data_IF_356365445788
#
_entry.id   IF_356365445788
#
_cell.length_a   1.000
_cell.length_b   1.000
_cell.length_c   1.000
_cell.angle_alpha   90.00
_cell.angle_beta   90.00
_cell.angle_gamma   90.00
#
_symmetry.space_group_name_H-M   'P 1'
#
loop_
_entity.id
_entity.type
_entity.pdbx_description
1 polymer ?
#
# COMPACT_ATOMS: atom_id res chain seq x y z
N UNK A 1 -8.95 27.46 36.12
CA UNK A 1 -7.72 27.39 36.51
C UNK A 1 -7.00 25.77 36.28
N UNK A 2 -6.44 25.69 35.55
CA UNK A 2 -5.82 24.02 35.99
C UNK A 2 -4.18 24.40 35.25
N UNK A 3 -3.31 24.50 36.02
CA UNK A 3 -1.93 24.48 36.10
C UNK A 3 -1.45 23.04 35.84
N UNK A 4 -1.67 23.12 34.26
CA UNK A 4 -0.98 21.68 33.81
C UNK A 4 0.31 21.86 33.22
N UNK A 5 1.31 22.30 34.05
CA UNK A 5 2.35 22.16 33.28
C UNK A 5 2.99 20.82 32.46
N UNK A 6 3.75 20.83 31.48
CA UNK A 6 4.37 19.36 30.76
C UNK A 6 5.27 18.61 31.97
N UNK A 7 4.93 17.30 31.71
CA UNK A 7 5.60 16.27 32.89
C UNK A 7 7.62 16.75 32.45
N UNK A 8 7.82 16.40 33.70
CA UNK A 8 9.43 16.95 33.73
C UNK A 8 10.41 15.89 32.46
N UNK A 9 11.07 16.52 32.63
CA UNK A 9 11.93 16.04 30.63
C UNK A 9 11.96 14.41 31.10
N UNK A 10 12.97 13.76 32.30
CA UNK A 10 12.82 12.09 32.41
C UNK A 10 11.98 11.77 32.77
N UNK A 11 10.71 11.92 33.59
CA UNK A 11 9.05 11.67 32.37
C UNK A 11 8.65 11.59 31.05
N UNK A 12 8.89 12.23 30.86
CA UNK A 12 8.34 12.79 29.03
C UNK A 12 9.61 11.42 28.58
N UNK A 13 11.14 11.42 28.87
CA UNK A 13 11.85 10.81 28.47
C UNK A 13 11.52 9.24 28.29
N UNK A 14 10.91 8.65 29.52
CA UNK A 14 10.69 7.65 30.10
C UNK A 14 9.60 7.05 29.64
N UNK A 15 8.54 7.71 29.35
CA UNK A 15 7.24 7.37 29.15
C UNK A 15 7.35 7.22 27.55
N UNK A 16 7.78 7.83 26.86
CA UNK A 16 7.98 8.06 25.18
C UNK A 16 8.83 7.11 24.90
N UNK A 17 9.73 6.93 25.67
CA UNK A 17 11.02 5.43 25.47
C UNK A 17 10.23 4.20 25.31
N UNK A 18 9.29 4.11 26.32
CA UNK A 18 8.34 2.83 26.40
C UNK A 18 7.46 3.02 25.68
N UNK A 19 6.80 4.01 25.31
CA UNK A 19 5.61 4.27 24.07
C UNK A 19 6.08 3.69 23.01
N UNK A 20 6.69 4.05 22.60
CA UNK A 20 7.72 3.95 21.34
C UNK A 20 8.47 2.37 20.52
N UNK A 21 8.33 1.41 21.96
CA UNK A 21 8.47 0.25 22.15
C UNK A 21 6.92 -0.69 22.02
N UNK A 22 5.84 -0.38 21.93
CA UNK A 22 4.44 -0.98 22.02
C UNK A 22 4.74 -1.73 20.92
N UNK A 23 4.00 -2.83 21.17
CA UNK A 23 3.85 -3.82 20.12
C UNK A 23 2.90 -3.05 18.80
N UNK A 24 2.53 -3.30 17.31
CA UNK A 24 1.76 -3.30 16.74
C UNK A 24 0.90 -4.08 16.61
N UNK A 25 -0.61 -3.92 17.28
CA UNK A 25 -1.74 -5.25 17.02
C UNK A 25 -2.71 -4.18 15.69
N UNK A 26 -3.50 -5.40 15.28
CA UNK A 26 -4.21 -4.95 14.01
C UNK A 26 -5.82 -3.86 14.48
N UNK A 27 -5.93 -2.60 14.03
CA UNK A 27 -7.13 -1.80 14.16
C UNK A 27 -6.30 -0.85 15.15
N UNK A 28 -5.09 -1.12 15.74
CA UNK A 28 -4.80 -0.01 16.74
C UNK A 28 -4.48 1.19 15.63
N UNK A 29 -4.51 2.33 16.32
CA UNK A 29 -4.40 3.93 15.77
C UNK A 29 -2.95 4.01 16.48
N UNK A 30 -2.30 4.69 15.32
CA UNK A 30 -1.02 5.33 15.12
C UNK A 30 -0.71 6.43 14.77
N UNK A 31 0.42 7.07 14.78
CA UNK A 31 0.58 8.80 14.48
C UNK A 31 1.88 8.77 13.82
N UNK A 32 1.40 9.69 12.75
CA UNK A 32 2.81 10.19 12.17
C UNK A 32 3.70 11.77 12.98
N UNK A 33 4.63 11.86 13.39
CA UNK A 33 5.16 13.12 13.60
C UNK A 33 6.50 13.23 12.70
N UNK A 34 6.65 14.58 12.59
CA UNK A 34 7.83 14.66 11.67
C UNK A 34 8.92 14.41 12.56
N UNK A 35 9.77 14.21 11.79
CA UNK A 35 11.11 13.44 12.47
C UNK A 35 12.24 14.62 12.70
N UNK A 36 12.10 15.90 12.19
CA UNK A 36 12.68 17.21 12.29
C UNK A 36 12.39 17.42 13.56
N UNK A 37 11.03 17.65 14.14
CA UNK A 37 10.04 18.02 15.33
C UNK A 37 11.01 16.86 16.94
N UNK A 38 11.06 15.74 16.13
CA UNK A 38 10.81 14.40 16.93
C UNK A 38 12.55 14.65 17.72
N UNK A 39 13.64 14.66 16.49
CA UNK A 39 15.39 14.67 16.69
C UNK A 39 15.28 16.18 17.55
N UNK A 40 14.71 17.21 17.29
CA UNK A 40 14.83 18.54 18.35
C UNK A 40 14.04 17.91 19.69
N UNK A 41 12.98 17.46 20.00
CA UNK A 41 12.20 16.61 21.10
C UNK A 41 13.41 15.86 21.81
N UNK A 42 14.22 15.18 21.07
CA UNK A 42 14.94 14.46 21.66
C UNK A 42 16.20 14.62 22.74
N UNK A 43 16.99 16.25 21.72
CA UNK A 43 18.13 16.76 22.02
C UNK A 43 17.56 17.40 23.41
N UNK A 44 15.97 18.00 23.47
CA UNK A 44 15.43 18.44 24.85
C UNK A 44 15.58 18.04 25.65
N UNK A 45 15.10 16.63 26.21
CA UNK A 45 14.69 15.44 27.09
C UNK A 45 16.53 14.59 26.74
N UNK A 46 17.24 14.64 26.52
CA UNK A 46 18.17 14.17 26.55
C UNK A 46 17.65 12.68 26.12
N UNK A 47 17.53 12.07 25.21
CA UNK A 47 16.34 10.78 25.03
C UNK A 47 18.06 10.04 24.40
N UNK A 48 18.35 10.39 24.06
CA UNK A 48 19.41 9.65 23.43
C UNK A 48 20.78 10.14 24.98
N UNK A 49 21.23 8.59 25.33
CA UNK A 49 21.70 8.70 26.52
C UNK A 49 23.36 9.44 26.44
N UNK A 50 23.58 10.09 25.23
CA UNK A 50 24.83 10.41 24.77
C UNK A 50 25.05 11.85 25.13
N UNK A 51 23.46 12.15 24.64
CA UNK A 51 23.52 14.01 24.01
C UNK A 51 22.66 14.64 25.40
N UNK A 52 23.53 14.99 26.29
CA UNK A 52 22.61 15.56 27.28
C UNK A 52 23.21 17.02 28.25
N UNK A 53 23.94 17.50 27.08
CA UNK A 53 24.24 18.74 27.49
C UNK A 53 23.77 19.71 26.79
N UNK A 54 22.52 19.73 26.40
CA UNK A 54 21.49 20.73 25.80
C UNK A 54 19.84 20.26 26.21
N UNK A 55 19.99 19.14 27.36
CA UNK A 55 18.93 18.74 27.83
C UNK A 55 18.30 20.22 28.91
N UNK A 56 17.11 20.66 28.75
CA UNK A 56 16.31 21.30 29.24
C UNK A 56 17.04 23.16 28.52
N UNK A 57 17.85 22.54 27.32
CA UNK A 57 18.39 24.57 26.68
C UNK A 57 17.13 24.97 25.93
N UNK A 58 16.65 26.31 26.32
CA UNK A 58 15.67 26.69 25.76
C UNK A 58 16.02 26.54 24.35
N UNK A 59 17.36 26.82 23.35
CA UNK A 59 17.63 26.47 22.47
C UNK A 59 17.14 25.56 21.37
N UNK A 60 17.47 24.46 22.18
CA UNK A 60 16.66 23.27 21.70
C UNK A 60 14.76 22.86 21.94
N UNK A 61 13.83 23.63 22.77
CA UNK A 61 13.17 23.61 22.94
C UNK A 61 12.53 23.46 21.47
N UNK A 62 11.36 22.13 21.42
CA UNK A 62 11.26 21.91 19.92
C UNK A 62 9.57 22.71 19.64
N UNK A 63 8.99 23.45 20.66
CA UNK A 63 7.92 23.81 20.37
C UNK A 63 6.54 23.17 20.06
N UNK A 64 5.66 23.65 19.90
CA UNK A 64 4.03 22.83 19.52
C UNK A 64 4.72 21.52 18.26
N UNK A 65 4.62 20.40 18.15
CA UNK A 65 4.15 19.63 17.63
C UNK A 65 3.82 20.05 16.17
N UNK A 66 4.93 20.04 14.93
CA UNK A 66 5.19 20.75 14.10
C UNK A 66 4.83 19.52 12.77
N UNK A 67 4.13 19.22 12.12
CA UNK A 67 3.97 18.36 10.84
C UNK A 67 3.98 18.35 9.42
N UNK A 68 4.54 20.18 9.28
CA UNK A 68 3.82 20.93 8.13
C UNK A 68 4.58 20.22 7.38
N UNK A 69 6.48 19.89 7.35
CA UNK A 69 6.76 18.75 6.66
C UNK A 69 6.53 17.68 6.02
N UNK A 70 5.63 17.55 6.39
CA UNK A 70 5.16 16.27 6.05
C UNK A 70 4.13 16.28 5.40
N UNK A 71 3.10 17.40 5.32
CA UNK A 71 2.09 17.50 4.49
C UNK A 71 2.16 18.15 3.07
N UNK A 72 1.19 17.97 2.20
CA UNK A 72 1.29 18.69 0.77
C UNK A 72 0.74 19.89 0.54
N UNK A 73 1.18 20.99 0.34
CA UNK A 73 1.01 22.39 -0.34
C UNK A 73 -0.67 22.22 0.12
N UNK A 74 -1.35 23.14 0.85
CA UNK A 74 -3.02 23.63 0.57
C UNK A 74 -4.10 22.42 0.66
N UNK A 75 -3.26 21.49 1.17
CA UNK A 75 -4.62 20.62 1.73
C UNK A 75 -3.59 19.52 2.64
N UNK A 76 -4.26 20.19 4.08
CA UNK A 76 -3.87 19.70 5.55
C UNK A 76 -3.54 18.09 5.99
N UNK A 77 -4.76 17.39 5.01
CA UNK A 77 -5.37 16.26 5.15
C UNK A 77 -4.52 15.56 4.42
N UNK A 78 -3.70 15.70 3.49
CA UNK A 78 -2.84 15.04 2.59
C UNK A 78 -1.23 15.13 3.08
N UNK A 79 -1.00 13.89 3.20
CA UNK A 79 0.38 13.65 3.71
C UNK A 79 1.20 13.60 2.04
N UNK A 80 2.79 13.92 2.01
CA UNK A 80 3.44 14.56 0.91
C UNK A 80 3.68 12.60 0.32
N UNK A 81 3.98 12.49 -0.82
CA UNK A 81 4.31 11.38 -1.54
C UNK A 81 5.66 10.76 -0.71
N UNK A 82 5.52 9.19 -0.77
CA UNK A 82 6.90 8.58 -0.76
C UNK A 82 7.86 8.98 0.61
N UNK A 83 7.44 9.48 1.71
CA UNK A 83 7.71 9.44 3.23
C UNK A 83 8.41 8.01 3.41
N UNK A 84 9.46 8.31 3.97
CA UNK A 84 9.91 7.32 4.87
C UNK A 84 10.29 7.07 5.94
N UNK A 85 9.43 6.07 6.73
CA UNK A 85 9.64 5.63 7.70
C UNK A 85 11.37 5.82 8.79
N UNK A 86 11.40 6.46 9.94
CA UNK A 86 12.67 7.03 10.78
C UNK A 86 13.29 7.98 9.84
N UNK A 87 12.84 8.04 9.08
CA UNK A 87 13.88 9.00 7.90
C UNK A 87 12.94 10.16 8.24
N UNK A 88 11.83 10.23 7.25
CA UNK A 88 10.80 11.85 7.33
C UNK A 88 10.02 11.59 8.61
N UNK A 89 9.32 10.85 9.10
CA UNK A 89 8.37 10.61 10.50
C UNK A 89 8.73 9.62 11.35
N UNK A 90 8.17 9.55 12.46
CA UNK A 90 8.29 8.28 13.45
C UNK A 90 7.15 8.54 13.81
N UNK A 91 6.59 6.88 14.04
CA UNK A 91 5.52 6.51 14.46
C UNK A 91 5.30 6.51 15.89
N UNK A 92 4.31 6.97 16.33
CA UNK A 92 3.73 6.90 18.04
C UNK A 92 2.46 6.66 18.21
N UNK A 93 2.27 5.56 19.23
CA UNK A 93 1.01 5.16 19.59
C UNK A 93 0.27 6.14 19.87
N UNK A 94 -1.36 5.87 20.04
CA UNK A 94 -2.43 6.91 20.52
C UNK A 94 -1.65 7.37 22.14
N UNK A 95 -1.46 6.93 22.96
CA UNK A 95 -0.85 7.53 23.81
C UNK A 95 0.49 8.19 24.45
N UNK A 96 1.27 7.86 23.30
CA UNK A 96 2.08 8.53 23.10
C UNK A 96 2.09 10.50 22.52
N UNK A 97 1.29 9.85 21.45
CA UNK A 97 0.63 11.30 20.72
C UNK A 97 -0.08 11.94 21.50
N UNK A 98 -1.02 11.62 22.57
CA UNK A 98 -1.60 12.01 23.27
C UNK A 98 -1.05 12.69 24.11
N UNK A 99 0.14 12.65 24.81
CA UNK A 99 1.47 13.29 25.75
C UNK A 99 2.26 13.90 25.04
N UNK A 100 2.90 13.66 23.89
CA UNK A 100 3.41 14.74 23.12
C UNK A 100 2.67 16.30 23.12
N UNK A 101 1.12 15.80 22.07
CA UNK A 101 0.36 17.34 22.14
C UNK A 101 -0.19 17.91 23.15
N UNK A 102 -0.13 16.75 24.64
CA UNK A 102 -0.79 17.60 26.16
C UNK A 102 0.44 18.20 26.63
N UNK A 103 2.07 18.35 26.29
CA UNK A 103 2.96 18.56 26.56
C UNK A 103 3.52 20.01 25.85
N UNK A 104 3.31 20.52 24.79
CA UNK A 104 4.08 20.56 23.89
C UNK A 104 2.54 21.76 22.99
N UNK A 105 1.65 20.79 22.94
CA UNK A 105 0.55 21.62 22.33
C UNK A 105 0.45 20.95 20.40
N UNK A 106 -0.44 21.52 19.74
CA UNK A 106 -0.27 21.30 18.22
C UNK A 106 -0.11 22.33 17.22
N UNK A 107 0.45 22.55 16.63
CA UNK A 107 1.03 23.83 15.55
C UNK A 107 -0.67 23.85 15.06
N UNK A 108 -0.75 25.43 15.22
CA UNK A 108 -2.13 26.24 15.00
C UNK A 108 -2.44 25.52 13.56
N UNK A 109 -4.23 25.11 13.42
CA UNK A 109 -4.32 24.76 12.23
C UNK A 109 -4.18 23.46 11.59
N UNK A 110 -2.91 22.58 12.07
CA UNK A 110 -2.68 21.38 11.80
C UNK A 110 -3.52 20.22 12.63
N UNK A 111 -4.29 18.98 11.98
CA UNK A 111 -4.96 18.17 12.57
C UNK A 111 -3.71 17.11 12.53
N UNK A 112 -4.19 15.63 13.41
CA UNK A 112 -3.39 14.65 13.82
C UNK A 112 -3.33 13.89 12.56
N UNK A 113 -2.07 13.06 11.93
CA UNK A 113 -1.88 12.64 11.05
C UNK A 113 -2.24 10.90 11.28
N UNK A 114 -3.24 10.39 12.01
CA UNK A 114 -3.87 8.82 12.43
C UNK A 114 -4.02 8.34 11.09
N UNK A 115 -3.13 6.79 11.86
CA UNK A 115 -3.16 6.08 10.59
C UNK A 115 -3.08 4.14 11.34
N UNK A 116 -4.24 3.73 10.58
CA UNK A 116 -4.67 1.78 11.20
C UNK A 116 -3.21 1.27 10.97
N UNK A 117 -3.22 0.21 11.97
CA UNK A 117 -2.46 -1.04 11.66
C UNK A 117 -2.80 -1.74 10.92
N UNK A 118 -2.50 -2.42 9.90
CA UNK A 118 -2.64 -3.89 9.27
C UNK A 118 -1.87 -5.01 8.85
N UNK A 119 -2.23 -5.80 9.22
CA UNK A 119 -1.49 -7.27 8.33
C UNK A 119 -0.83 -6.72 7.08
N UNK A 120 0.25 -7.07 6.80
CA UNK A 120 0.88 -7.37 6.31
C UNK A 120 1.73 -8.76 6.08
N UNK A 121 1.31 -9.43 4.99
CA UNK A 121 2.17 -10.30 4.15
C UNK A 121 1.62 -10.84 3.31
N UNK A 122 2.11 -11.90 2.11
CA UNK A 122 1.50 -13.16 1.89
C UNK A 122 1.32 -13.85 1.88
N UNK A 123 2.52 -14.55 2.85
CA UNK A 123 3.03 -15.92 3.92
C UNK A 123 3.16 -16.03 5.22
N UNK A 124 3.97 -14.58 5.55
CA UNK A 124 3.91 -14.54 7.23
C UNK A 124 3.35 -13.12 7.56
N UNK A 125 1.98 -13.07 7.73
CA UNK A 125 2.05 -11.53 7.86
C UNK A 125 2.48 -10.92 9.53
N UNK A 126 2.84 -9.92 9.47
CA UNK A 126 3.42 -8.70 10.73
C UNK A 126 2.06 -7.57 10.48
N UNK A 127 2.13 -7.02 11.66
CA UNK A 127 1.13 -5.61 11.79
C UNK A 127 2.12 -4.11 11.24
N UNK A 128 2.08 -3.60 10.43
CA UNK A 128 2.28 -3.03 10.32
C UNK A 128 1.47 -1.19 10.45
N UNK A 129 1.82 -0.17 10.57
CA UNK A 129 0.84 0.99 10.41
C UNK A 129 1.01 1.11 8.95
N UNK A 130 -0.42 0.86 7.77
CA UNK A 130 -0.82 1.73 6.67
C UNK A 130 -0.72 2.80 7.03
N UNK A 131 0.68 3.72 6.16
CA UNK A 131 0.63 5.16 5.85
C UNK A 131 -0.22 5.70 4.94
N UNK A 132 0.02 4.96 3.49
CA UNK A 132 -0.33 5.38 2.37
C UNK A 132 -1.25 4.24 2.11
N UNK A 133 -3.02 4.44 1.36
CA UNK A 133 -3.58 3.61 1.10
C UNK A 133 -3.20 3.06 -0.29
N UNK A 134 -3.63 2.12 -0.62
CA UNK A 134 -3.56 1.81 -1.94
C UNK A 134 -4.77 2.04 -3.30
N UNK A 135 -3.70 3.39 -4.29
CA UNK A 135 -5.25 4.04 -4.84
C UNK A 135 -5.01 2.39 -6.21
N UNK A 136 -6.44 2.24 -6.67
CA UNK A 136 -7.05 1.96 -7.62
C UNK A 136 -8.12 2.22 -8.76
N UNK A 137 -7.68 2.23 -9.63
CA UNK A 137 -8.82 2.59 -10.80
C UNK A 137 -9.68 1.67 -11.18
N UNK A 138 -10.76 2.41 -11.23
CA UNK A 138 -12.03 1.57 -11.32
C UNK A 138 -12.52 2.00 -12.44
N UNK A 139 -12.99 0.73 -13.61
CA UNK A 139 -14.14 1.14 -14.50
C UNK A 139 -14.90 0.06 -15.28
N UNK A 140 -16.20 0.13 -15.63
CA UNK A 140 -17.33 -0.86 -16.16
C UNK A 140 -16.27 -1.32 -17.38
N UNK A 141 -16.60 -2.31 -17.88
CA UNK A 141 -16.80 -2.88 -18.98
C UNK A 141 -17.36 -3.01 -20.09
N UNK A 142 -18.19 -2.29 -19.79
CA UNK A 142 -19.48 -1.25 -21.07
C UNK A 142 -18.61 0.11 -21.46
N UNK A 143 -17.31 0.79 -20.71
CA UNK A 143 -16.83 2.17 -20.34
C UNK A 143 -15.75 1.88 -19.97
N UNK A 144 -14.88 1.34 -20.71
CA UNK A 144 -13.15 1.70 -20.13
C UNK A 144 -13.11 2.80 -20.19
N UNK A 145 -13.47 3.92 -20.52
CA UNK A 145 -12.60 5.41 -20.75
C UNK A 145 -12.85 5.98 -19.17
N UNK A 146 -14.46 5.58 -19.02
CA UNK A 146 -14.54 6.16 -17.44
C UNK A 146 -14.08 5.55 -16.22
N UNK A 147 -12.70 6.04 -16.06
CA UNK A 147 -12.03 5.73 -15.04
C UNK A 147 -12.29 6.48 -13.58
N UNK A 148 -13.26 5.91 -12.80
CA UNK A 148 -12.89 6.70 -11.11
C UNK A 148 -11.68 6.60 -10.60
N UNK A 149 -10.89 6.96 -9.74
CA UNK A 149 -9.86 6.40 -8.65
C UNK A 149 -10.25 6.58 -7.44
N UNK A 150 -10.43 5.64 -6.75
CA UNK A 150 -10.39 4.83 -5.75
C UNK A 150 -9.34 4.69 -4.73
N UNK A 151 -9.59 5.10 -3.40
CA UNK A 151 -7.94 4.67 -2.29
C UNK A 151 -8.72 3.21 -1.43
N UNK A 152 -7.91 2.53 -1.38
CA UNK A 152 -8.55 1.14 -0.59
C UNK A 152 -7.34 0.78 0.50
N UNK A 153 -7.67 0.22 1.76
CA UNK A 153 -6.68 -0.74 2.60
C UNK A 153 -6.30 -1.77 2.31
N UNK A 154 -4.90 -2.07 2.26
CA UNK A 154 -4.44 -3.59 1.56
C UNK A 154 -5.41 -4.66 2.13
N UNK A 155 -5.61 -4.29 3.46
CA UNK A 155 -6.45 -5.29 4.00
C UNK A 155 -8.11 -5.38 3.38
N UNK A 156 -8.56 -4.51 2.72
CA UNK A 156 -10.03 -4.55 1.87
C UNK A 156 -10.08 -5.93 0.93
N UNK A 157 -11.00 -6.42 1.03
CA UNK A 157 -11.45 -7.41 0.52
C UNK A 157 -11.82 -7.15 -0.91
N UNK A 158 -11.81 -8.32 -1.92
CA UNK A 158 -12.18 -7.92 -3.18
C UNK A 158 -13.87 -7.73 -3.36
N UNK A 159 -14.64 -8.26 -2.25
CA UNK A 159 -15.84 -7.80 -2.05
C UNK A 159 -16.17 -6.59 -1.44
N UNK A 160 -15.46 -5.70 -0.81
CA UNK A 160 -15.16 -4.45 -0.50
C UNK A 160 -15.33 -3.56 -1.81
N UNK A 161 -14.05 -3.78 -2.93
CA UNK A 161 -14.17 -3.43 -4.08
C UNK A 161 -15.33 -3.02 -4.83
N UNK A 162 -15.73 -4.81 -4.79
CA UNK A 162 -16.89 -5.29 -5.75
C UNK A 162 -18.71 -4.43 -5.23
N UNK A 163 -18.52 -4.07 -3.93
CA UNK A 163 -19.36 -3.05 -3.68
C UNK A 163 -19.59 -1.98 -3.90
N UNK A 164 -18.33 -1.56 -3.65
CA UNK A 164 -17.69 0.21 -3.87
C UNK A 164 -18.21 0.45 -5.28
N UNK A 165 -17.31 -0.68 -6.12
CA UNK A 165 -17.96 0.14 -7.81
C UNK A 165 -19.44 -0.37 -8.07
N UNK A 166 -20.05 -1.24 -7.81
CA UNK A 166 -21.52 -1.62 -7.86
C UNK A 166 -22.09 -0.47 -7.31
N UNK A 167 -21.54 0.58 -6.29
CA UNK A 167 -22.34 1.75 -5.85
C UNK A 167 -21.92 2.92 -6.89
N UNK A 168 -20.75 3.01 -7.22
CA UNK A 168 -20.19 3.85 -7.88
C UNK A 168 -20.43 3.77 -9.63
N UNK A 169 -21.09 2.77 -9.98
CA UNK A 169 -21.55 2.27 -11.08
C UNK A 169 -22.88 2.24 -11.34
N UNK A 170 -23.69 2.24 -10.25
CA UNK A 170 -25.29 2.10 -9.92
C UNK A 170 -25.54 0.90 -10.12
N UNK A 171 -24.82 -0.75 -10.26
CA UNK A 171 -25.46 -1.51 -10.70
C UNK A 171 -26.01 -2.61 -9.44
N UNK A 172 -27.34 -2.94 -9.68
CA UNK A 172 -28.10 -3.65 -8.75
C UNK A 172 -27.73 -4.66 -7.92
N UNK A 173 -27.87 -5.11 -7.37
CA UNK A 173 -27.69 -6.43 -6.27
C UNK A 173 -27.58 -7.45 -6.72
N UNK A 174 -29.12 -7.45 -7.21
CA UNK A 174 -28.93 -9.00 -8.23
C UNK A 174 -28.08 -8.82 -9.52
N UNK A 175 -28.14 -7.99 -9.98
CA UNK A 175 -27.12 -8.59 -10.94
C UNK A 175 -26.05 -9.00 -10.79
N UNK A 176 -25.53 -10.66 -11.53
CA UNK A 176 -24.44 -11.30 -11.63
C UNK A 176 -23.26 -10.17 -11.94
N UNK A 177 -22.53 -10.40 -11.39
CA UNK A 177 -20.61 -9.64 -12.26
C UNK A 177 -19.42 -10.00 -11.73
N UNK A 178 -18.57 -10.18 -12.46
CA UNK A 178 -17.17 -10.56 -12.67
C UNK A 178 -16.42 -9.64 -12.49
N UNK A 179 -15.18 -9.51 -11.81
CA UNK A 179 -13.74 -8.44 -11.26
C UNK A 179 -12.86 -8.87 -12.37
N UNK A 180 -12.37 -8.19 -12.61
CA UNK A 180 -10.99 -8.50 -13.19
C UNK A 180 -9.85 -7.34 -12.88
N UNK A 181 -8.99 -8.24 -13.01
CA UNK A 181 -7.53 -7.10 -12.67
C UNK A 181 -6.95 -6.77 -14.01
N UNK A 182 -6.73 -5.88 -14.69
CA UNK A 182 -5.93 -5.62 -15.78
C UNK A 182 -4.65 -5.31 -15.47
N UNK A 183 -3.60 -6.56 -15.97
CA UNK A 183 -2.51 -6.20 -15.46
C UNK A 183 -2.10 -6.10 -16.58
N UNK A 184 -1.77 -5.85 -18.13
CA UNK A 184 -1.50 -5.27 -19.21
C UNK A 184 -2.99 -4.95 -20.38
N UNK A 185 -1.86 -3.80 -21.18
CA UNK A 185 -3.48 -3.51 -22.03
C UNK A 185 -4.45 -4.41 -22.57
N UNK A 186 -4.09 -5.48 -22.66
CA UNK A 186 -4.89 -6.78 -22.86
C UNK A 186 -5.29 -8.41 -21.81
N UNK A 187 -4.12 -8.35 -21.34
CA UNK A 187 -4.22 -9.35 -19.92
C UNK A 187 -5.41 -8.94 -19.00
N UNK A 188 -6.01 -9.83 -18.65
CA UNK A 188 -7.35 -10.04 -17.96
C UNK A 188 -7.40 -10.93 -17.04
N UNK A 189 -6.88 -10.83 -15.62
CA UNK A 189 -7.20 -11.87 -14.87
C UNK A 189 -8.28 -11.90 -13.71
N UNK A 190 -8.84 -12.75 -13.39
CA UNK A 190 -10.14 -12.85 -12.86
C UNK A 190 -9.95 -12.61 -11.11
N UNK A 191 -10.63 -12.04 -10.40
CA UNK A 191 -10.80 -11.99 -9.32
C UNK A 191 -11.66 -12.20 -8.60
N UNK A 192 -11.14 -13.86 -8.45
CA UNK A 192 -12.33 -15.26 -8.10
C UNK A 192 -13.01 -14.88 -6.82
N UNK A 193 -11.56 -14.81 -5.91
CA UNK A 193 -11.82 -14.83 -4.37
C UNK A 193 -11.93 -13.62 -3.59
N UNK A 194 -13.87 -13.20 -3.30
CA UNK A 194 -14.38 -12.20 -2.99
C UNK A 194 -13.67 -11.89 -1.37
N UNK A 195 -13.00 -13.15 -0.62
CA UNK A 195 -12.57 -12.80 0.62
C UNK A 195 -11.31 -12.54 0.84
N UNK A 196 -10.46 -12.83 -0.33
CA UNK A 196 -8.94 -12.39 -0.51
C UNK A 196 -8.65 -10.86 -0.38
N UNK A 197 -7.99 -10.43 0.29
CA UNK A 197 -7.43 -9.14 0.27
C UNK A 197 -7.08 -8.06 -0.75
N UNK A 198 -6.91 -7.10 -0.84
CA UNK A 198 -5.84 -6.23 -1.98
C UNK A 198 -4.57 -6.94 -1.80
N UNK A 199 -3.99 -7.10 -1.05
CA UNK A 199 -2.56 -7.81 -0.68
C UNK A 199 -2.44 -9.13 -1.12
N UNK A 200 -3.61 -10.20 -0.43
CA UNK A 200 -3.57 -11.17 -0.88
C UNK A 200 -3.88 -11.81 -2.63
N UNK A 201 -4.73 -10.66 -3.38
CA UNK A 201 -4.73 -10.63 -4.79
C UNK A 201 -3.80 -10.54 -5.61
N UNK A 202 -2.77 -9.83 -4.88
CA UNK A 202 -1.05 -9.19 -5.32
C UNK A 202 -1.87 -7.62 -6.24
N UNK A 203 -2.55 -6.82 -5.46
CA UNK A 203 -3.44 -5.45 -6.47
C UNK A 203 -2.05 -4.49 -5.85
N UNK A 204 -1.55 -3.58 -6.46
CA UNK A 204 -0.50 -2.44 -6.49
C UNK A 204 -0.89 -1.06 -6.74
N UNK A 205 -0.78 -0.15 -6.35
CA UNK A 205 -0.99 1.41 -6.74
C UNK A 205 -1.01 1.54 -8.12
N UNK A 206 -2.73 1.81 -8.78
CA UNK A 206 -2.51 2.53 -9.80
C UNK A 206 -3.53 1.41 -10.72
N UNK A 207 -3.44 0.33 -10.45
CA UNK A 207 -4.12 -0.86 -11.29
C UNK A 207 -5.29 -0.61 -11.57
N UNK A 208 -5.64 -1.29 -12.79
CA UNK A 208 -6.99 -1.01 -13.42
C UNK A 208 -7.81 -2.28 -12.97
N UNK A 209 -9.06 -2.00 -12.33
CA UNK A 209 -9.83 -3.17 -11.97
C UNK A 209 -11.44 -2.93 -12.94
N UNK A 210 -11.52 -3.68 -13.60
CA UNK A 210 -12.85 -3.90 -13.99
C UNK A 210 -13.76 -4.70 -13.91
N UNK A 211 -15.27 -4.01 -13.35
CA UNK A 211 -16.28 -4.62 -13.47
C UNK A 211 -17.16 -4.92 -14.70
N UNK A 212 -17.81 -6.60 -14.89
CA UNK A 212 -18.32 -6.91 -15.54
C UNK A 212 -19.69 -7.36 -15.11
N UNK A 213 -20.73 -6.86 -15.89
CA UNK A 213 -21.90 -7.07 -15.69
C UNK A 213 -22.58 -8.49 -16.89
N UNK A 214 -23.65 -9.43 -16.35
CA UNK A 214 -23.58 -10.14 -16.93
C UNK A 214 -24.96 -10.10 -17.67
N UNK A 215 -24.86 -10.61 -18.98
CA UNK A 215 -25.61 -9.61 -20.34
C UNK A 215 -27.53 -10.08 -19.69
N UNK A 216 -28.42 -9.63 -20.33
CA UNK A 216 -30.08 -10.00 -20.03
C UNK A 216 -30.08 -11.43 -20.76
N UNK A 217 -29.20 -11.93 -21.50
CA UNK A 217 -29.60 -13.26 -22.60
C UNK A 217 -28.59 -14.42 -21.48
N UNK A 218 -28.17 -14.07 -20.47
CA UNK A 218 -27.30 -14.84 -19.83
C UNK A 218 -25.86 -14.73 -20.10
N UNK A 219 -25.37 -14.13 -21.20
CA UNK A 219 -23.27 -14.64 -21.68
C UNK A 219 -23.25 -13.37 -20.91
N UNK A 220 -21.72 -13.96 -20.84
CA UNK A 220 -20.56 -12.67 -20.53
C UNK A 220 -20.25 -12.10 -21.76
N UNK A 221 -19.78 -10.65 -21.28
CA UNK A 221 -19.26 -9.65 -22.39
C UNK A 221 -18.17 -10.14 -23.25
N UNK A 222 -17.32 -10.85 -21.85
CA UNK A 222 -15.76 -11.00 -22.04
C UNK A 222 -16.10 -12.88 -22.42
N UNK A 223 -16.87 -13.87 -22.00
CA UNK A 223 -17.28 -14.51 -22.81
C UNK A 223 -16.75 -15.67 -21.13
N UNK A 224 -16.47 -16.84 -21.80
CA UNK A 224 -16.02 -18.29 -20.38
C UNK A 224 -15.20 -17.66 -20.03
N UNK A 225 -14.53 -17.95 -18.55
CA UNK A 225 -13.13 -17.58 -18.33
C UNK A 225 -12.63 -19.23 -18.23
N UNK A 226 -13.01 -19.95 -19.04
CA UNK A 226 -12.35 -21.63 -19.16
C UNK A 226 -10.96 -21.77 -20.16
N UNK A 227 -10.40 -22.04 -19.93
CA UNK A 227 -9.47 -21.77 -20.67
C UNK A 227 -9.24 -22.93 -22.50
N UNK A 228 -9.27 -22.04 -23.26
CA UNK A 228 -9.37 -22.18 -24.42
C UNK A 228 -8.62 -23.25 -25.03
N UNK A 229 -8.96 -24.64 -24.88
CA UNK A 229 -7.99 -25.99 -25.42
C UNK A 229 -8.55 -25.62 -26.90
N UNK A 230 -7.15 -25.39 -27.59
CA UNK A 230 -7.69 -25.37 -29.03
C UNK A 230 -7.52 -25.99 -29.97
N UNK A 231 -7.97 -27.02 -30.50
CA UNK A 231 -8.23 -27.88 -31.05
C UNK A 231 -6.82 -27.95 -31.93
N UNK A 232 -5.85 -29.18 -32.11
CA UNK A 232 -4.72 -28.99 -32.56
C UNK A 232 -5.26 -29.85 -33.74
N UNK A 233 -5.59 -29.07 -35.11
CA UNK A 233 -5.45 -29.42 -36.36
C UNK A 233 -4.15 -30.26 -37.22
N UNK A 234 -4.21 -31.94 -37.01
CA UNK A 234 -2.69 -32.29 -37.25
C UNK A 234 -2.44 -31.80 -39.09
N UNK A 235 -2.12 -31.40 -39.49
CA UNK A 235 -1.33 -31.36 -41.05
C UNK A 235 -0.45 -32.35 -41.16
N UNK A 236 -1.06 -33.58 -41.68
CA UNK A 236 0.24 -34.27 -42.69
C UNK A 236 0.63 -33.79 -43.89
N UNK A 237 2.29 -33.61 -43.38
CA UNK A 237 3.13 -32.99 -44.56
C UNK A 237 3.70 -34.15 -44.95
N UNK A 238 3.45 -34.43 -46.18
CA UNK A 238 3.90 -35.77 -47.29
C UNK A 238 5.30 -34.43 -48.12
N UNK A 239 6.56 -35.07 -48.21
CA UNK A 239 7.26 -34.05 -48.94
C UNK A 239 7.93 -35.43 -49.64
N UNK A 240 8.14 -35.05 -50.71
CA UNK A 240 8.69 -35.83 -51.91
C UNK A 240 10.25 -36.17 -51.66
N UNK A 241 10.34 -37.52 -52.49
CA UNK A 241 11.77 -38.07 -52.88
C UNK A 241 12.45 -36.88 -53.39
N UNK A 242 13.77 -36.51 -53.18
CA UNK A 242 14.90 -36.65 -54.13
C UNK A 242 16.27 -37.16 -53.69
N UNK A 243 16.93 -38.16 -54.67
CA UNK A 243 18.13 -38.72 -54.24
C UNK A 243 19.34 -38.21 -55.09
N UNK A 244 20.33 -37.80 -54.34
CA UNK A 244 21.93 -37.28 -54.48
C UNK A 244 22.88 -38.42 -53.53
N UNK A 245 23.21 -38.86 -54.04
CA UNK A 245 24.65 -39.77 -53.78
C UNK A 245 25.42 -38.85 -53.99
N UNK A 246 26.57 -38.94 -52.25
CA UNK A 246 27.92 -39.43 -52.67
C UNK A 246 28.70 -38.58 -51.33
N UNK A 247 29.65 -39.70 -50.28
CA UNK A 247 30.23 -39.74 -49.55
C UNK A 247 31.82 -40.02 -50.10
N UNK A 248 33.01 -39.49 -49.87
CA UNK A 248 33.31 -39.84 -48.77
C UNK A 248 34.48 -38.65 -48.14
N UNK A 249 34.14 -39.23 -46.22
CA UNK A 249 35.75 -38.97 -45.78
C UNK A 249 37.09 -38.35 -46.03
N UNK A 250 37.34 -37.79 -45.85
CA UNK A 250 38.96 -37.76 -44.67
C UNK A 250 39.12 -36.48 -43.80
N UNK A 251 39.60 -36.57 -42.42
CA UNK A 251 40.22 -36.66 -41.51
C UNK A 251 40.96 -35.49 -41.13
N UNK A 252 41.27 -35.28 -39.68
CA UNK A 252 42.01 -35.38 -39.06
C UNK A 252 42.32 -33.42 -38.04
N UNK A 253 42.68 -33.94 -36.98
CA UNK A 253 43.60 -33.06 -36.13
C UNK A 253 42.97 -31.74 -35.46
N UNK A 254 43.47 -30.74 -34.71
CA UNK A 254 44.27 -31.64 -33.06
C UNK A 254 43.94 -30.03 -32.19
N UNK A 255 43.53 -29.97 -31.31
CA UNK A 255 44.53 -29.16 -30.20
C UNK A 255 43.93 -27.59 -29.98
N UNK A 256 43.54 -27.30 -29.49
CA UNK A 256 43.99 -26.16 -28.22
C UNK A 256 43.05 -25.14 -27.23
N UNK A 257 43.04 -25.30 -26.08
CA UNK A 257 42.73 -24.25 -25.01
C UNK A 257 41.26 -23.68 -25.71
#
# INVERSE_FOLDING_TARGET
>A
MAEGGAADLDTQRGEVATLLKTQLRKGDTWYLVDSHWFKQWKKYVGFDSWDKYQMGDQNVYPGPVDNSGLLKDGDVLAIKEHLIDELDYILVPTEGWNKLVSWYGLTEGQEPIARKVVEQGMFVKHCKVEVYLTELKLCEDSNMDNVITKRFSKADTIDMIEKEMRKLFSIPDEKETRLWNRYMSNTFEPLNKPDSTIQDAGLYQGQVLVIEQKSEDGTWPRGSTAPKLAPHTTVQQSSLMSAGKDKPRAQNRQSRR
#
